data_IF_060062212017
#
_entry.id   IF_060062212017
#
_cell.length_a   1.000
_cell.length_b   1.000
_cell.length_c   1.000
_cell.angle_alpha   90.00
_cell.angle_beta   90.00
_cell.angle_gamma   90.00
#
_symmetry.space_group_name_H-M   'P 1'
#
loop_
_entity.id
_entity.type
_entity.pdbx_description
1 polymer ?
#
# COMPACT_ATOMS: atom_id res chain seq x y z
N UNK A 1 34.23 -61.57 -23.75
CA UNK A 1 33.28 -60.53 -22.91
C UNK A 1 33.35 -59.49 -22.03
N UNK A 2 33.65 -58.17 -22.83
CA UNK A 2 34.10 -57.04 -22.02
C UNK A 2 33.21 -55.68 -23.09
N UNK A 3 31.84 -55.77 -22.69
CA UNK A 3 31.74 -54.09 -22.96
C UNK A 3 30.04 -54.06 -22.55
N UNK A 4 29.63 -54.63 -21.39
CA UNK A 4 28.47 -54.19 -20.49
C UNK A 4 28.19 -53.58 -19.54
N UNK A 5 29.66 -53.23 -18.41
CA UNK A 5 29.03 -52.47 -17.41
C UNK A 5 29.60 -51.26 -17.26
N UNK A 6 29.78 -50.17 -18.62
CA UNK A 6 30.50 -48.68 -18.31
C UNK A 6 29.19 -47.65 -18.27
N UNK A 7 28.22 -48.52 -19.02
CA UNK A 7 27.45 -47.49 -19.11
C UNK A 7 26.19 -47.03 -18.53
N UNK A 8 25.67 -48.04 -17.21
CA UNK A 8 24.99 -47.80 -16.20
C UNK A 8 25.71 -47.02 -14.82
N UNK A 9 26.95 -46.63 -14.52
CA UNK A 9 27.06 -45.82 -13.64
C UNK A 9 27.31 -44.61 -13.75
N UNK A 10 27.27 -43.81 -15.16
CA UNK A 10 27.21 -42.50 -15.77
C UNK A 10 26.11 -42.01 -15.92
N UNK A 11 25.31 -42.79 -15.87
CA UNK A 11 23.87 -42.38 -16.03
C UNK A 11 22.80 -41.98 -15.03
N UNK A 12 23.18 -42.58 -13.50
CA UNK A 12 23.05 -42.25 -12.34
C UNK A 12 23.71 -41.33 -12.06
N UNK A 13 24.75 -41.09 -11.95
CA UNK A 13 25.55 -39.94 -11.35
C UNK A 13 24.99 -38.33 -12.13
N UNK A 14 24.18 -38.14 -13.63
CA UNK A 14 24.12 -36.99 -13.51
C UNK A 14 22.05 -36.86 -13.16
N UNK A 15 21.48 -37.62 -12.52
CA UNK A 15 20.57 -37.72 -12.27
C UNK A 15 20.80 -36.84 -10.64
N UNK A 16 21.50 -37.10 -9.91
CA UNK A 16 21.90 -36.40 -8.68
C UNK A 16 22.24 -34.87 -8.55
N UNK A 17 22.66 -34.12 -9.91
CA UNK A 17 22.46 -32.61 -9.61
C UNK A 17 22.03 -32.17 -10.20
N UNK A 18 20.70 -31.99 -10.07
CA UNK A 18 19.65 -31.32 -10.45
C UNK A 18 18.48 -31.35 -9.51
N UNK A 19 18.68 -32.04 -8.30
CA UNK A 19 17.62 -32.05 -7.11
C UNK A 19 18.24 -31.08 -5.89
N UNK A 20 18.82 -29.95 -6.54
CA UNK A 20 18.79 -28.64 -5.34
C UNK A 20 17.55 -28.18 -5.41
N UNK A 21 16.38 -28.42 -3.90
CA UNK A 21 15.38 -27.24 -4.03
C UNK A 21 15.45 -26.28 -4.57
N UNK A 22 15.30 -25.46 -5.55
CA UNK A 22 15.34 -24.19 -6.18
C UNK A 22 14.18 -24.08 -4.50
N UNK A 23 14.22 -22.79 -3.60
CA UNK A 23 13.76 -22.63 -3.41
C UNK A 23 12.71 -21.53 -4.00
N UNK A 24 11.93 -21.62 -4.63
CA UNK A 24 11.12 -20.72 -5.24
C UNK A 24 10.71 -19.66 -4.27
N UNK A 25 11.19 -18.83 -3.75
CA UNK A 25 10.56 -17.97 -3.01
C UNK A 25 9.61 -17.31 -3.27
N UNK A 26 8.30 -17.58 -3.59
CA UNK A 26 7.09 -17.00 -3.79
C UNK A 26 6.85 -15.63 -3.94
N UNK A 27 6.62 -15.00 -5.36
CA UNK A 27 6.57 -13.83 -5.33
C UNK A 27 5.94 -13.27 -4.54
N UNK A 28 6.89 -12.09 -4.23
CA UNK A 28 6.26 -11.38 -2.88
C UNK A 28 4.70 -10.88 -3.66
N UNK A 29 3.98 -11.22 -2.88
CA UNK A 29 2.33 -10.89 -3.00
C UNK A 29 2.56 -8.97 -3.03
N UNK A 30 1.83 -8.43 -4.15
CA UNK A 30 2.14 -6.63 -4.38
C UNK A 30 1.00 -6.14 -3.02
N UNK A 31 1.63 -4.99 -2.20
CA UNK A 31 0.75 -4.74 -1.51
C UNK A 31 1.19 -2.87 -1.21
N UNK A 32 0.25 -2.16 -0.92
CA UNK A 32 0.62 -1.02 -0.80
C UNK A 32 1.12 -0.57 0.73
N UNK A 33 2.45 0.42 0.64
CA UNK A 33 2.63 1.13 1.71
C UNK A 33 1.68 2.67 2.26
N UNK A 34 1.66 3.16 3.09
CA UNK A 34 0.77 4.18 3.34
C UNK A 34 2.10 4.74 4.40
N UNK A 35 2.85 6.17 3.78
CA UNK A 35 3.54 7.10 4.22
C UNK A 35 2.32 8.25 5.27
N UNK A 36 2.04 8.14 6.16
CA UNK A 36 1.26 9.44 6.95
C UNK A 36 1.31 8.71 8.39
N UNK A 37 2.39 8.66 9.08
CA UNK A 37 1.65 9.02 10.82
C UNK A 37 2.52 10.27 10.26
N UNK A 38 2.09 10.91 11.74
CA UNK A 38 2.28 12.74 11.70
C UNK A 38 3.79 13.14 11.64
N UNK A 39 4.85 12.47 11.61
CA UNK A 39 5.76 12.26 11.88
C UNK A 39 6.73 12.17 10.48
N UNK A 40 5.85 11.58 9.79
CA UNK A 40 6.44 11.33 8.26
C UNK A 40 7.14 9.84 8.03
N UNK A 41 7.17 8.84 9.17
CA UNK A 41 8.01 7.68 9.35
C UNK A 41 7.06 6.56 9.06
N UNK A 42 7.38 5.50 8.20
CA UNK A 42 6.65 4.28 8.03
C UNK A 42 6.86 3.65 8.77
N UNK A 43 5.93 3.37 9.47
CA UNK A 43 5.21 1.94 10.60
C UNK A 43 5.80 0.58 9.79
N UNK A 44 5.24 0.38 8.92
CA UNK A 44 5.30 -0.90 8.25
C UNK A 44 6.17 -1.38 7.42
N UNK A 45 6.63 -2.74 7.60
CA UNK A 45 7.53 -3.17 6.22
C UNK A 45 6.39 -3.46 5.41
N UNK A 46 7.22 -3.20 4.33
CA UNK A 46 7.02 -3.17 2.78
C UNK A 46 8.16 -4.32 2.35
N UNK A 47 7.79 -5.85 2.56
CA UNK A 47 8.40 -6.80 2.43
C UNK A 47 9.25 -7.21 3.99
N UNK A 48 10.96 -6.73 3.26
CA UNK A 48 11.80 -6.30 4.04
C UNK A 48 12.05 -5.33 4.33
N UNK A 49 11.72 -4.08 3.98
CA UNK A 49 12.09 -2.78 4.42
C UNK A 49 10.93 -1.86 4.34
N UNK A 50 11.20 -0.72 5.46
CA UNK A 50 10.42 0.59 5.25
C UNK A 50 10.67 1.36 4.17
N UNK A 51 9.34 1.87 3.60
CA UNK A 51 9.71 2.29 1.83
C UNK A 51 9.07 4.10 2.69
N UNK A 52 9.09 5.25 2.26
CA UNK A 52 8.57 6.28 2.84
C UNK A 52 9.20 7.82 1.18
N UNK A 53 8.17 8.68 1.36
CA UNK A 53 8.67 10.02 0.50
C UNK A 53 8.81 10.50 2.03
N UNK A 54 9.93 11.35 1.77
CA UNK A 54 10.02 12.69 2.76
C UNK A 54 10.60 13.77 1.49
N UNK A 55 9.59 14.92 1.91
CA UNK A 55 9.24 16.23 1.48
C UNK A 55 10.92 16.70 2.19
N UNK A 56 12.08 17.63 1.16
CA UNK A 56 13.07 18.20 1.97
C UNK A 56 11.96 19.80 1.82
N UNK A 57 12.70 20.15 2.95
CA UNK A 57 12.48 21.75 3.18
C UNK A 57 13.79 22.91 2.93
N UNK A 58 13.67 24.09 3.22
CA UNK A 58 14.46 25.04 3.75
C UNK A 58 14.13 25.37 5.17
N UNK A 59 15.48 26.44 5.51
CA UNK A 59 14.94 26.99 6.66
C UNK A 59 13.54 27.58 7.08
N UNK A 60 13.23 27.85 6.14
CA UNK A 60 12.19 28.88 6.15
C UNK A 60 10.17 28.15 6.13
N UNK A 61 10.98 26.66 6.42
CA UNK A 61 10.05 25.36 6.21
C UNK A 61 9.08 25.18 4.61
N UNK A 62 9.88 26.14 3.63
CA UNK A 62 9.04 25.75 2.30
C UNK A 62 9.82 24.24 1.71
N UNK A 63 8.88 23.87 1.02
CA UNK A 63 9.43 22.62 0.31
C UNK A 63 10.47 23.11 -0.61
N UNK A 64 11.22 22.25 -1.38
CA UNK A 64 12.68 22.51 -1.97
C UNK A 64 12.52 21.07 -3.10
N UNK A 65 12.24 20.14 -2.54
CA UNK A 65 12.02 19.01 -3.53
C UNK A 65 11.88 18.21 -2.45
N UNK A 66 11.36 16.70 -2.51
CA UNK A 66 11.12 15.34 -2.45
C UNK A 66 12.12 14.19 -2.30
N UNK A 67 12.16 13.00 -1.39
CA UNK A 67 12.72 12.16 -1.38
C UNK A 67 12.21 10.99 -1.38
N UNK A 68 12.51 9.33 -2.27
CA UNK A 68 12.27 8.40 -1.67
C UNK A 68 13.26 7.76 -0.87
N UNK A 69 12.70 7.16 0.83
CA UNK A 69 13.84 6.49 1.44
C UNK A 69 13.26 4.98 1.63
N UNK A 70 14.11 4.44 1.93
CA UNK A 70 14.76 2.98 2.32
C UNK A 70 15.24 3.12 3.75
N UNK A 71 14.71 2.01 4.47
CA UNK A 71 15.25 1.69 5.50
C UNK A 71 14.98 -0.40 5.70
N UNK A 72 15.80 -1.08 6.21
CA UNK A 72 15.73 -2.25 6.17
C UNK A 72 15.04 -2.69 7.92
N UNK A 73 16.00 -1.56 9.39
CA UNK A 73 15.73 -2.01 10.28
C UNK A 73 15.20 -0.45 10.91
N UNK A 74 15.08 0.32 10.46
CA UNK A 74 14.00 1.64 10.45
C UNK A 74 14.90 2.55 11.16
N UNK A 75 16.37 2.25 10.89
CA UNK A 75 17.65 3.13 11.98
C UNK A 75 18.25 3.30 10.74
N UNK A 76 18.93 2.50 9.76
CA UNK A 76 19.52 2.81 8.57
C UNK A 76 18.84 3.57 7.37
N UNK A 77 19.14 4.90 7.28
CA UNK A 77 18.24 5.10 5.96
C UNK A 77 19.27 5.43 4.77
N UNK A 78 18.65 5.12 3.65
CA UNK A 78 19.47 5.01 2.38
C UNK A 78 18.21 5.72 1.53
N UNK A 79 18.70 6.97 0.62
CA UNK A 79 18.17 7.32 -0.19
C UNK A 79 18.26 7.20 -1.67
N UNK A 80 16.87 6.36 -1.98
CA UNK A 80 17.06 5.30 -3.48
C UNK A 80 16.96 6.30 -4.10
N UNK A 81 16.00 7.64 -4.41
CA UNK A 81 15.82 9.13 -5.13
C UNK A 81 15.41 10.21 -4.53
N UNK A 82 15.64 11.29 -5.27
CA UNK A 82 15.53 12.99 -5.31
C UNK A 82 15.29 13.38 -6.24
N UNK A 83 14.06 14.04 -5.56
CA UNK A 83 13.45 15.24 -6.79
C UNK A 83 13.79 16.92 -6.52
N UNK A 84 14.22 17.61 -7.58
CA UNK A 84 14.03 19.19 -6.68
C UNK A 84 13.14 19.65 -7.57
N UNK A 85 12.82 20.69 -6.74
CA UNK A 85 11.69 21.53 -7.42
C UNK A 85 10.85 21.96 -6.13
N UNK A 86 9.92 23.15 -5.85
CA UNK A 86 9.38 23.44 -4.71
C UNK A 86 7.58 22.52 -5.24
N UNK A 87 7.83 22.63 -6.16
CA UNK A 87 6.20 21.47 -7.21
C UNK A 87 6.37 20.34 -7.59
N UNK A 88 7.51 19.68 -7.04
CA UNK A 88 8.09 18.35 -6.94
C UNK A 88 7.57 17.50 -5.69
N UNK A 89 6.81 16.52 -5.69
CA UNK A 89 7.15 15.30 -4.46
C UNK A 89 6.36 14.43 -4.50
N UNK A 90 6.63 13.15 -3.99
CA UNK A 90 6.52 11.98 -4.10
C UNK A 90 4.89 11.90 -3.06
N UNK A 91 4.35 11.18 -4.11
CA UNK A 91 2.75 10.93 -3.55
C UNK A 91 3.02 9.74 -2.31
N UNK A 92 2.45 10.09 -0.96
CA UNK A 92 2.69 9.63 0.27
C UNK A 92 2.20 8.27 0.19
N UNK A 93 1.67 7.18 -0.88
CA UNK A 93 1.00 6.20 -1.19
C UNK A 93 2.25 5.23 -2.00
N UNK A 94 3.03 4.39 -1.84
CA UNK A 94 3.59 3.71 -2.33
C UNK A 94 3.68 2.38 -2.73
N UNK A 95 3.68 1.47 -3.83
CA UNK A 95 3.64 0.45 -4.06
C UNK A 95 4.54 -0.19 -4.40
N UNK A 96 4.56 -2.03 -4.00
CA UNK A 96 5.68 -2.80 -4.68
C UNK A 96 5.17 -4.19 -4.82
N UNK A 97 5.77 -4.77 -5.89
CA UNK A 97 5.81 -6.32 -5.89
C UNK A 97 6.75 -7.33 -4.93
N UNK A 98 7.57 -6.42 -4.20
CA UNK A 98 8.94 -7.20 -3.29
C UNK A 98 10.04 -7.28 -4.15
N UNK A 99 10.01 -6.62 -5.01
CA UNK A 99 11.21 -6.36 -6.03
C UNK A 99 11.09 -5.11 -6.72
N UNK A 100 10.01 -4.57 -7.37
CA UNK A 100 10.06 -3.23 -7.54
C UNK A 100 9.85 -2.40 -6.83
N UNK A 101 9.96 -0.99 -6.38
CA UNK A 101 9.12 0.34 -6.00
C UNK A 101 8.00 1.03 -6.77
N UNK A 102 6.99 1.00 -6.81
CA UNK A 102 6.24 2.12 -7.98
C UNK A 102 5.33 2.81 -6.89
N UNK A 103 6.07 4.38 -7.39
CA UNK A 103 5.45 5.18 -6.84
C UNK A 103 5.25 6.67 -7.73
N UNK A 104 4.44 8.14 -6.98
CA UNK A 104 3.95 8.77 -8.13
C UNK A 104 4.54 10.23 -7.45
N UNK A 105 4.97 11.16 -8.98
CA UNK A 105 5.42 12.48 -8.46
C UNK A 105 4.43 13.41 -8.99
N UNK A 106 3.88 14.14 -8.18
CA UNK A 106 3.64 15.45 -8.70
C UNK A 106 4.40 16.36 -9.37
N UNK A 107 3.86 16.83 -10.60
CA UNK A 107 5.04 17.40 -11.10
C UNK A 107 4.64 19.44 -11.27
N UNK A 108 3.95 19.46 -10.37
CA UNK A 108 3.08 20.81 -10.86
C UNK A 108 2.15 20.87 -11.98
N UNK A 109 1.28 21.86 -12.20
CA UNK A 109 0.55 21.63 -13.08
C UNK A 109 -0.81 20.95 -13.54
N UNK A 110 -1.11 20.05 -12.51
CA UNK A 110 -1.57 19.12 -12.74
C UNK A 110 -1.48 17.80 -13.06
N UNK A 111 -0.09 17.73 -13.31
CA UNK A 111 0.75 16.38 -14.01
C UNK A 111 1.53 16.14 -12.82
N UNK A 112 1.33 14.40 -13.12
CA UNK A 112 1.91 13.48 -12.21
C UNK A 112 2.44 12.24 -13.19
N UNK A 113 3.80 12.11 -12.60
CA UNK A 113 4.25 10.86 -13.41
C UNK A 113 4.63 9.69 -12.51
N UNK A 114 4.28 8.81 -12.84
CA UNK A 114 4.66 7.43 -12.29
C UNK A 114 6.00 6.40 -12.79
N UNK A 115 6.48 6.37 -11.55
CA UNK A 115 8.03 5.61 -11.82
C UNK A 115 8.52 4.63 -11.33
N UNK A 116 8.93 3.70 -11.67
CA UNK A 116 9.32 2.50 -11.11
C UNK A 116 11.12 2.17 -10.92
N UNK A 117 11.35 1.52 -8.98
CA UNK A 117 12.91 1.66 -9.19
C UNK A 117 13.04 0.24 -8.16
N UNK A 118 13.91 -0.49 -8.31
CA UNK A 118 14.61 -1.43 -7.40
C UNK A 118 14.82 -0.95 -5.68
N UNK A 119 15.10 -1.94 -4.61
CA UNK A 119 15.55 -1.84 -3.67
C UNK A 119 16.97 -0.52 -3.32
N UNK A 120 17.63 -0.95 -4.81
CA UNK A 120 19.17 -0.66 -4.89
C UNK A 120 19.14 0.84 -5.42
N UNK A 121 18.03 1.23 -6.07
CA UNK A 121 17.86 2.28 -6.77
C UNK A 121 18.34 2.59 -8.11
N UNK A 122 19.16 1.49 -8.70
CA UNK A 122 19.65 1.66 -9.96
C UNK A 122 18.96 1.36 -10.91
N UNK A 123 17.56 0.72 -10.84
CA UNK A 123 16.63 0.60 -12.09
C UNK A 123 15.57 1.56 -12.54
N UNK A 124 15.55 3.00 -11.94
CA UNK A 124 14.93 4.05 -11.86
C UNK A 124 14.38 4.33 -13.11
N UNK A 125 13.12 4.06 -13.78
CA UNK A 125 12.59 4.25 -15.39
C UNK A 125 11.27 4.91 -14.89
N UNK A 126 11.14 6.01 -15.88
CA UNK A 126 9.91 6.62 -16.00
C UNK A 126 8.62 5.81 -16.21
N UNK A 127 7.29 5.49 -15.90
CA UNK A 127 6.11 4.87 -17.02
C UNK A 127 5.21 5.39 -17.43
N UNK A 128 4.95 6.16 -16.76
CA UNK A 128 4.25 7.07 -17.74
C UNK A 128 3.63 8.66 -16.99
N UNK A 129 3.32 9.82 -17.74
CA UNK A 129 3.14 10.61 -17.26
C UNK A 129 0.88 11.14 -17.38
N UNK A 130 0.35 11.54 -16.37
CA UNK A 130 -0.77 11.67 -16.24
C UNK A 130 -1.77 12.88 -15.70
N UNK A 131 -2.60 13.40 -16.46
CA UNK A 131 -3.19 15.13 -16.29
C UNK A 131 -4.14 14.48 -15.22
N UNK A 132 -4.10 15.29 -13.70
CA UNK A 132 -4.80 14.81 -12.76
C UNK A 132 -4.45 13.76 -11.94
N UNK A 133 -3.57 13.28 -12.24
CA UNK A 133 -2.57 12.23 -11.62
C UNK A 133 -3.07 12.79 -9.81
N UNK A 134 -3.81 11.42 -9.10
CA UNK A 134 -3.86 11.47 -7.39
C UNK A 134 -3.24 10.91 -6.95
N UNK A 135 -2.81 9.47 -7.06
CA UNK A 135 -2.06 8.45 -6.63
C UNK A 135 -1.35 7.32 -7.56
N UNK A 136 -0.60 6.35 -7.39
CA UNK A 136 -0.65 4.88 -7.51
C UNK A 136 -1.42 4.71 -6.32
N UNK A 137 -2.23 3.57 -7.36
CA UNK A 137 -3.35 2.74 -6.19
C UNK A 137 -2.87 1.33 -6.11
N UNK A 138 -2.49 0.59 -7.37
CA UNK A 138 -2.02 -0.99 -7.46
C UNK A 138 -1.10 -1.28 -8.45
N UNK A 139 -0.25 -2.07 -8.18
CA UNK A 139 0.17 -3.22 -8.93
C UNK A 139 -0.31 -4.79 -9.00
N UNK A 140 -0.73 -5.16 -10.20
CA UNK A 140 -0.63 -6.60 -10.53
C UNK A 140 -1.01 -6.91 -12.18
N UNK A 141 -0.17 -8.10 -12.12
CA UNK A 141 0.25 -8.76 -13.34
C UNK A 141 0.36 -7.78 -14.31
N UNK A 142 1.78 -6.97 -14.12
CA UNK A 142 2.19 -6.18 -15.34
C UNK A 142 1.34 -5.45 -15.73
N UNK A 143 0.28 -4.65 -14.73
CA UNK A 143 -0.54 -3.58 -14.95
C UNK A 143 -0.25 -2.35 -13.55
N UNK A 144 -0.24 -1.28 -13.86
CA UNK A 144 -0.24 -0.50 -12.59
C UNK A 144 -1.62 0.32 -12.51
N UNK A 145 -2.09 0.39 -11.35
CA UNK A 145 -3.51 1.68 -11.58
C UNK A 145 -3.79 2.43 -10.58
N UNK A 146 -4.07 2.89 -10.76
CA UNK A 146 -3.79 4.49 -10.31
C UNK A 146 -5.46 5.52 -10.65
N UNK A 147 -5.25 6.25 -9.23
CA UNK A 147 -6.40 7.50 -9.52
C UNK A 147 -5.78 8.38 -9.99
N UNK A 148 -7.43 8.49 -10.81
CA UNK A 148 -7.37 10.26 -11.79
C UNK A 148 -8.34 10.86 -11.15
N UNK A 149 -8.21 12.02 -10.70
CA UNK A 149 -9.17 13.31 -10.26
C UNK A 149 -10.05 13.55 -11.70
N UNK A 150 -11.31 13.61 -11.66
CA UNK A 150 -12.52 13.95 -12.62
C UNK A 150 -11.89 15.59 -13.24
N UNK A 151 -11.67 16.64 -12.40
CA UNK A 151 -11.88 17.78 -12.66
C UNK A 151 -10.26 18.27 -11.19
N UNK A 152 -9.93 19.62 -11.68
CA UNK A 152 -9.19 19.95 -10.87
C UNK A 152 -9.39 20.66 -9.53
N UNK A 153 -11.12 20.24 -9.25
CA UNK A 153 -11.39 20.70 -7.83
C UNK A 153 -10.67 19.16 -6.84
N UNK A 154 -10.71 17.72 -7.32
CA UNK A 154 -10.00 17.08 -7.02
C UNK A 154 -10.91 16.00 -5.41
N UNK A 155 -12.60 16.78 -6.16
CA UNK A 155 -13.69 16.39 -5.29
C UNK A 155 -14.09 14.57 -5.48
N UNK A 156 -13.70 13.87 -7.03
CA UNK A 156 -13.93 12.95 -7.54
C UNK A 156 -13.40 12.13 -8.16
N UNK A 157 -12.90 10.83 -8.12
CA UNK A 157 -12.01 10.35 -8.90
C UNK A 157 -12.33 8.85 -9.44
N UNK A 158 -11.52 8.31 -10.40
CA UNK A 158 -11.43 7.65 -11.33
C UNK A 158 -10.24 6.84 -11.33
N UNK A 159 -10.42 5.45 -11.29
CA UNK A 159 -9.52 4.08 -11.01
C UNK A 159 -9.23 3.79 -12.43
N UNK A 160 -7.99 4.09 -12.72
CA UNK A 160 -7.27 3.55 -13.98
C UNK A 160 -6.92 2.18 -13.81
N UNK A 161 -6.06 1.82 -15.14
CA UNK A 161 -5.28 0.51 -15.39
C UNK A 161 -4.13 0.93 -16.47
N UNK A 162 -2.72 0.94 -16.40
CA UNK A 162 -1.76 1.09 -17.20
C UNK A 162 -1.05 -0.05 -17.56
N UNK A 163 -1.41 -1.13 -18.72
CA UNK A 163 -0.35 -1.48 -19.04
C UNK A 163 1.04 -1.51 -19.39
N UNK A 164 2.02 -1.71 -18.40
CA UNK A 164 3.61 -1.23 -18.66
C UNK A 164 3.71 -2.13 -20.20
N UNK A 165 3.67 -3.23 -20.21
CA UNK A 165 4.29 -3.74 -21.60
C UNK A 165 3.51 -2.87 -23.12
N UNK A 166 2.13 -3.07 -22.85
CA UNK A 166 1.56 -2.63 -24.16
C UNK A 166 1.65 -0.99 -23.97
N UNK A 167 1.86 -0.24 -22.87
CA UNK A 167 1.29 1.11 -23.08
C UNK A 167 0.19 1.77 -23.00
N UNK A 168 -0.96 0.45 -22.81
CA UNK A 168 -2.48 0.79 -22.98
C UNK A 168 -2.91 1.13 -22.04
N UNK A 169 -4.08 2.52 -21.62
CA UNK A 169 -4.66 2.36 -20.30
C UNK A 169 -5.63 2.22 -20.67
N UNK A 170 -6.93 1.52 -19.74
CA UNK A 170 -8.15 1.30 -19.50
C UNK A 170 -8.91 2.17 -18.12
N UNK A 171 -9.94 2.76 -18.11
CA UNK A 171 -11.00 3.18 -17.20
C UNK A 171 -11.23 1.64 -16.64
N UNK A 172 -11.01 1.44 -15.42
CA UNK A 172 -11.71 0.36 -14.24
C UNK A 172 -13.11 0.62 -13.20
N UNK A 173 -12.98 1.70 -12.98
CA UNK A 173 -13.78 2.12 -12.17
C UNK A 173 -14.35 3.75 -12.16
N UNK A 174 -15.68 4.01 -12.60
CA UNK A 174 -15.73 6.08 -12.14
C UNK A 174 -15.91 5.47 -10.78
N UNK A 175 -15.80 6.95 -10.52
CA UNK A 175 -16.43 8.08 -8.82
C UNK A 175 -15.68 7.16 -8.06
N UNK A 176 -14.40 6.36 -7.83
CA UNK A 176 -13.65 5.61 -6.39
C UNK A 176 -12.30 5.89 -6.36
N UNK A 177 -11.83 5.75 -5.02
CA UNK A 177 -10.52 6.33 -4.59
C UNK A 177 -10.04 4.90 -3.86
N UNK A 178 -8.45 5.09 -4.52
CA UNK A 178 -8.22 3.81 -3.70
C UNK A 178 -7.74 4.41 -2.53
N UNK A 179 -7.68 3.49 -1.48
CA UNK A 179 -7.50 3.13 -0.18
C UNK A 179 -6.37 2.23 0.46
N UNK A 180 -6.19 0.68 -0.04
CA UNK A 180 -5.35 0.02 0.65
C UNK A 180 -5.44 -1.35 -1.07
N UNK A 181 -4.19 -2.02 -0.66
CA UNK A 181 -3.93 -3.22 -1.69
C UNK A 181 -3.06 -4.23 -0.63
N UNK A 182 -3.61 -5.40 -0.78
CA UNK A 182 -2.96 -6.75 -0.80
C UNK A 182 -3.09 -7.94 -1.57
N UNK A 183 -2.00 -8.20 -2.87
CA UNK A 183 -2.22 -8.90 -3.60
C UNK A 183 -2.98 -8.04 -5.04
N UNK A 184 -4.12 -9.25 -5.11
CA UNK A 184 -4.97 -8.77 -6.24
C UNK A 184 -5.75 -7.81 -5.53
N UNK A 185 -6.38 -7.77 -4.46
CA UNK A 185 -7.59 -6.89 -4.00
C UNK A 185 -7.18 -5.17 -3.91
N UNK A 186 -7.57 -4.77 -4.00
CA UNK A 186 -7.35 -3.61 -3.94
C UNK A 186 -8.92 -2.89 -3.09
N UNK A 187 -8.88 -2.33 -1.86
CA UNK A 187 -10.24 -1.79 -1.18
C UNK A 187 -9.97 -0.20 -1.68
N UNK A 188 -11.51 0.54 -1.91
CA UNK A 188 -11.61 1.97 -2.42
C UNK A 188 -13.48 2.34 -1.65
N UNK A 189 -12.98 3.62 -1.98
CA UNK A 189 -14.26 4.00 -1.30
C UNK A 189 -14.91 5.10 -2.61
N UNK A 190 -16.04 4.87 -2.29
CA UNK A 190 -16.64 6.29 -3.25
C UNK A 190 -16.59 7.36 -2.46
N UNK A 191 -16.40 8.72 -3.29
CA UNK A 191 -17.26 10.06 -3.24
C UNK A 191 -16.09 10.29 -1.74
N UNK A 192 -14.85 11.09 -2.42
CA UNK A 192 -13.77 11.17 -0.85
C UNK A 192 -14.27 11.82 0.76
N UNK A 193 -15.15 13.28 0.23
CA UNK A 193 -15.47 13.84 1.00
C UNK A 193 -17.04 13.67 1.74
N UNK A 194 -17.71 12.89 1.27
CA UNK A 194 -19.24 12.18 1.63
C UNK A 194 -18.89 11.28 2.61
N UNK A 195 -18.39 11.85 3.94
CA UNK A 195 -18.04 10.73 4.95
C UNK A 195 -19.77 10.26 5.16
N UNK A 196 -20.13 10.44 5.50
CA UNK A 196 -21.67 9.95 5.77
C UNK A 196 -21.98 8.73 5.02
N UNK A 197 -22.37 9.27 3.92
CA UNK A 197 -22.93 8.27 2.70
C UNK A 197 -21.61 7.26 2.32
N UNK A 198 -20.47 7.69 2.56
CA UNK A 198 -19.34 6.67 1.67
C UNK A 198 -19.83 5.43 1.66
N UNK A 199 -19.87 4.75 0.60
CA UNK A 199 -19.67 3.32 0.41
C UNK A 199 -18.36 3.02 -0.11
N UNK A 200 -18.18 1.90 0.99
CA UNK A 200 -16.39 1.14 0.80
C UNK A 200 -16.78 -0.54 -0.07
N UNK A 201 -16.11 -1.05 -0.91
CA UNK A 201 -15.63 -1.75 -1.39
C UNK A 201 -14.41 -2.12 -1.60
N UNK A 202 -14.30 -3.29 -2.49
CA UNK A 202 -13.01 -4.26 -2.60
C UNK A 202 -13.36 -4.55 -3.88
N UNK A 203 -12.33 -4.47 -4.77
CA UNK A 203 -12.19 -5.31 -6.02
C UNK A 203 -11.02 -6.28 -6.25
N UNK A 204 -11.19 -7.56 -7.07
CA UNK A 204 -10.28 -8.70 -7.52
C UNK A 204 -9.67 -7.70 -8.48
N UNK A 205 -8.79 -7.64 -8.52
CA UNK A 205 -7.78 -6.85 -9.64
C UNK A 205 -7.45 -8.22 -10.88
N UNK A 206 -8.03 -9.74 -10.48
CA UNK A 206 -7.55 -10.55 -11.45
C UNK A 206 -8.85 -10.93 -12.10
N UNK A 207 -10.05 -10.71 -11.37
CA UNK A 207 -11.50 -10.70 -12.00
C UNK A 207 -12.20 -9.06 -12.08
N UNK A 208 -12.11 -8.18 -11.96
CA UNK A 208 -12.96 -7.16 -12.02
C UNK A 208 -13.82 -7.00 -11.26
N UNK A 209 -14.26 -7.97 -10.73
CA UNK A 209 -15.47 -7.99 -9.50
C UNK A 209 -14.95 -7.13 -8.40
N UNK A 210 -15.98 -7.15 -7.88
CA UNK A 210 -16.04 -6.14 -6.81
C UNK A 210 -17.47 -6.03 -5.75
N UNK A 211 -16.95 -6.02 -4.78
CA UNK A 211 -18.12 -6.45 -3.67
C UNK A 211 -18.14 -5.14 -2.50
N UNK A 212 -19.31 -4.63 -2.63
CA UNK A 212 -19.17 -4.15 -1.10
C UNK A 212 -19.37 -4.24 -0.29
N UNK A 213 -18.79 -3.53 0.67
CA UNK A 213 -18.12 -3.89 2.26
C UNK A 213 -18.95 -3.19 3.09
N UNK A 214 -18.73 -3.62 4.44
CA UNK A 214 -20.07 -3.20 5.46
C UNK A 214 -19.75 -1.21 5.76
N UNK A 215 -20.40 -0.93 6.33
CA UNK A 215 -20.41 0.62 6.49
C UNK A 215 -19.23 0.60 7.17
N UNK A 216 -17.97 1.25 6.70
CA UNK A 216 -16.68 1.63 7.06
C UNK A 216 -16.29 2.74 6.35
N UNK A 217 -15.69 3.63 6.98
CA UNK A 217 -14.96 4.86 6.25
C UNK A 217 -13.81 4.94 5.92
N UNK A 218 -12.95 4.35 6.81
CA UNK A 218 -11.51 4.06 6.02
C UNK A 218 -11.09 2.55 5.69
N UNK A 219 -10.76 1.52 5.06
CA UNK A 219 -10.73 0.36 4.78
C UNK A 219 -8.82 0.25 4.91
N UNK A 220 -8.58 -1.03 5.29
CA UNK A 220 -7.50 -1.48 4.56
C UNK A 220 -7.24 -2.83 4.34
N UNK A 221 -6.46 -3.78 3.40
CA UNK A 221 -6.59 -5.12 3.35
C UNK A 221 -5.34 -6.17 3.74
N UNK A 222 -5.29 -6.69 4.35
CA UNK A 222 -4.36 -7.82 4.26
C UNK A 222 -4.48 -9.11 4.66
N UNK A 223 -4.20 -10.04 3.31
CA UNK A 223 -4.68 -11.53 2.98
C UNK A 223 -6.45 -11.71 2.52
N UNK A 224 -6.77 -12.21 3.71
CA UNK A 224 -8.11 -12.59 3.82
C UNK A 224 -9.24 -11.59 4.44
N UNK A 225 -8.30 -10.87 4.71
CA UNK A 225 -9.05 -10.06 5.66
C UNK A 225 -9.43 -8.44 5.36
N UNK A 226 -10.44 -7.65 6.09
CA UNK A 226 -10.84 -6.20 5.66
C UNK A 226 -10.67 -6.16 6.72
N UNK A 227 -10.01 -5.01 7.21
CA UNK A 227 -10.51 -3.80 8.63
C UNK A 227 -10.96 -2.57 8.26
N UNK A 228 -11.43 -2.20 9.02
CA UNK A 228 -12.32 -0.82 8.72
C UNK A 228 -12.79 0.06 10.25
N UNK A 229 -12.59 1.15 9.97
CA UNK A 229 -13.44 1.86 11.01
C UNK A 229 -14.42 2.13 10.68
N UNK A 230 -15.38 2.14 11.72
CA UNK A 230 -17.06 2.22 11.77
C UNK A 230 -17.08 3.48 12.67
N UNK A 231 -18.15 4.63 12.16
CA UNK A 231 -18.95 5.35 13.08
C UNK A 231 -19.96 4.59 13.37
N UNK A 232 -20.05 4.45 14.97
CA UNK A 232 -21.77 4.38 15.53
C UNK A 232 -22.42 5.76 16.13
N UNK A 233 -21.62 7.07 16.09
CA UNK A 233 -22.28 8.23 16.07
C UNK A 233 -21.47 8.96 15.69
N UNK A 234 -22.01 10.07 14.78
CA UNK A 234 -21.24 10.88 13.98
C UNK A 234 -21.24 12.10 15.14
N UNK A 235 -22.03 12.36 15.69
CA UNK A 235 -22.11 13.49 17.08
C UNK A 235 -21.63 13.42 17.99
N UNK A 236 -21.09 12.50 18.38
CA UNK A 236 -20.20 11.81 19.26
C UNK A 236 -19.05 11.25 18.67
N UNK A 237 -18.89 11.59 17.69
CA UNK A 237 -17.42 10.64 16.62
C UNK A 237 -17.13 9.54 17.49
N UNK A 238 -18.64 8.78 18.02
CA UNK A 238 -17.72 7.55 18.53
C UNK A 238 -17.53 6.30 17.43
N UNK A 239 -16.17 6.11 17.49
CA UNK A 239 -15.82 4.82 16.48
C UNK A 239 -15.35 3.28 16.77
N UNK A 240 -15.38 2.66 16.09
CA UNK A 240 -15.48 1.34 16.29
C UNK A 240 -14.22 0.71 15.01
N UNK A 241 -13.01 0.05 15.31
CA UNK A 241 -12.14 -0.69 14.57
C UNK A 241 -12.74 -2.18 14.21
N UNK A 242 -13.15 -2.62 13.39
CA UNK A 242 -13.74 -4.06 12.74
C UNK A 242 -13.23 -4.69 11.82
N UNK A 243 -13.24 -5.72 11.72
CA UNK A 243 -12.77 -6.67 10.83
C UNK A 243 -13.84 -7.38 9.91
N UNK A 244 -13.28 -7.90 9.16
CA UNK A 244 -14.06 -8.83 8.01
C UNK A 244 -13.72 -9.12 6.87
N UNK A 245 -14.06 -10.54 6.53
CA UNK A 245 -13.91 -11.03 4.97
C UNK A 245 -13.68 -10.49 3.84
N UNK A 246 -13.33 -10.71 3.09
CA UNK A 246 -13.09 -9.90 1.29
C UNK A 246 -14.38 -10.26 0.72
N UNK A 247 -15.16 -10.34 1.63
CA UNK A 247 -17.11 -10.42 0.83
C UNK A 247 -17.93 -9.53 1.93
N UNK A 248 -17.12 -8.83 2.80
CA UNK A 248 -17.96 -7.96 3.60
C UNK A 248 -18.86 -8.93 4.83
N UNK A 249 -18.63 -10.10 4.76
CA UNK A 249 -19.29 -11.07 5.82
C UNK A 249 -18.57 -11.14 7.03
N UNK A 250 -18.83 -11.73 8.30
CA UNK A 250 -18.42 -12.43 9.77
C UNK A 250 -17.67 -10.84 10.10
N UNK A 251 -18.29 -9.68 10.09
CA UNK A 251 -18.25 -8.22 10.68
C UNK A 251 -17.51 -8.94 12.28
N UNK A 252 -16.90 -8.60 13.11
CA UNK A 252 -16.05 -9.01 14.62
C UNK A 252 -15.40 -7.59 14.47
N UNK A 253 -16.16 -7.19 15.60
CA UNK A 253 -15.19 -5.52 16.48
C UNK A 253 -13.77 -5.70 17.31
N UNK A 254 -13.05 -5.39 16.56
CA UNK A 254 -11.76 -5.53 17.53
C UNK A 254 -11.08 -4.74 18.72
N UNK A 255 -11.42 -3.16 18.26
CA UNK A 255 -11.29 -1.99 19.18
C UNK A 255 -12.69 -1.39 19.28
N UNK A 256 -13.03 -0.82 20.46
CA UNK A 256 -13.90 0.63 20.20
C UNK A 256 -13.18 1.80 21.15
N UNK A 257 -13.37 3.08 20.59
CA UNK A 257 -12.88 3.91 20.90
C UNK A 257 -13.99 4.62 21.64
N UNK A 258 -13.31 5.45 23.06
CA UNK A 258 -13.92 6.38 23.04
C UNK A 258 -14.66 7.92 22.65
N UNK A 259 -15.34 8.11 23.10
CA UNK A 259 -15.95 9.54 22.50
C UNK A 259 -15.11 10.27 22.49
N UNK A 260 -14.95 11.02 21.03
CA UNK A 260 -13.87 12.11 20.79
C UNK A 260 -12.38 11.79 20.17
N UNK A 261 -12.37 9.79 20.59
CA UNK A 261 -10.89 9.02 20.02
C UNK A 261 -10.80 8.93 18.50
N UNK A 262 -9.88 9.00 18.09
CA UNK A 262 -10.09 9.09 16.32
C UNK A 262 -8.76 8.40 15.96
N UNK A 263 -8.30 7.94 14.46
CA UNK A 263 -7.65 7.41 13.97
C UNK A 263 -6.36 8.61 13.48
N UNK A 264 -5.13 7.76 14.40
CA UNK A 264 -3.66 8.61 13.80
C UNK A 264 -3.04 8.17 12.33
N UNK A 265 -3.27 6.60 12.32
CA UNK A 265 -2.73 6.00 11.43
C UNK A 265 -3.57 4.77 11.62
N UNK A 266 -3.74 4.30 10.06
CA UNK A 266 -4.43 2.75 9.74
C UNK A 266 -3.79 1.88 8.90
N UNK A 267 -2.31 0.69 9.32
CA UNK A 267 -1.89 0.18 9.14
C UNK A 267 -2.33 -1.30 8.32
N UNK A 268 -2.11 -1.72 7.74
CA UNK A 268 -2.32 -3.40 7.52
C UNK A 268 -2.18 -4.26 8.13
N UNK A 269 -1.48 -4.07 9.16
CA UNK A 269 -1.16 -5.25 10.41
C UNK A 269 -1.64 -4.27 11.53
N UNK A 270 -1.56 -2.80 11.94
CA UNK A 270 -2.27 -2.31 13.23
C UNK A 270 -2.49 -0.84 12.63
N UNK A 271 -3.18 -0.14 13.97
CA UNK A 271 -3.96 1.04 13.52
C UNK A 271 -3.33 1.26 15.11
N UNK A 272 -2.81 3.28 15.32
CA UNK A 272 -3.00 3.98 15.86
C UNK A 272 -4.01 4.58 15.79
N UNK A 273 -4.02 5.24 17.46
CA UNK A 273 -5.29 6.04 17.85
C UNK A 273 -5.20 6.87 19.12
N UNK A 274 -5.55 8.18 19.07
CA UNK A 274 -5.90 8.63 19.96
C UNK A 274 -7.29 8.48 20.79
N UNK A 275 -7.33 7.96 22.16
CA UNK A 275 -8.38 7.65 22.65
C UNK A 275 -8.24 8.18 23.69
N UNK A 276 -9.55 9.38 23.89
CA UNK A 276 -9.80 10.52 25.10
C UNK A 276 -9.12 9.61 26.31
N UNK A 277 -9.09 8.29 26.96
CA UNK A 277 -8.99 7.86 27.92
C UNK A 277 -7.91 6.97 28.44
N UNK A 278 -7.50 6.58 27.05
CA UNK A 278 -6.27 5.67 26.77
C UNK A 278 -4.85 6.44 26.71
N UNK A 279 -5.08 7.53 25.81
CA UNK A 279 -4.41 8.64 25.20
C UNK A 279 -3.74 7.72 23.80
N UNK A 280 -2.56 7.99 23.29
CA UNK A 280 -2.02 7.30 21.67
C UNK A 280 -1.28 5.91 22.07
N UNK A 281 -2.42 5.06 21.56
CA UNK A 281 -1.96 4.19 21.70
C UNK A 281 -1.61 3.22 20.27
N UNK A 282 -0.77 1.56 20.09
CA UNK A 282 -0.85 1.19 18.94
C UNK A 282 -1.70 0.15 19.19
N UNK A 283 -2.60 -0.76 17.95
CA UNK A 283 -3.29 -2.37 18.41
C UNK A 283 -3.24 -2.97 17.57
N UNK A 284 -2.36 -4.12 17.46
CA UNK A 284 -2.20 -4.96 16.64
C UNK A 284 -3.50 -5.89 16.17
N UNK A 285 -3.52 -5.83 15.46
CA UNK A 285 -4.90 -6.54 14.45
C UNK A 285 -4.72 -8.15 14.88
N UNK A 286 -3.29 -8.80 14.79
CA UNK A 286 -3.09 -10.02 14.50
C UNK A 286 -3.16 -10.76 16.01
N UNK A 287 -2.25 -9.95 17.32
CA UNK A 287 -2.40 -10.44 18.89
C UNK A 287 -4.02 -10.30 19.42
N UNK A 288 -4.68 -8.94 18.76
CA UNK A 288 -5.51 -8.66 19.40
C UNK A 288 -5.76 -7.85 20.55
N UNK A 289 -4.23 -7.07 20.79
CA UNK A 289 -3.42 -6.73 21.64
C UNK A 289 -2.95 -5.06 21.46
N UNK A 290 -3.44 -3.69 22.65
CA UNK A 290 -2.81 -2.43 22.68
C UNK A 290 -1.82 -2.86 23.22
N UNK A 291 -0.67 -2.07 22.42
CA UNK A 291 0.85 -1.68 22.92
C UNK A 291 1.04 -0.15 23.17
N UNK A 292 1.86 0.08 24.55
CA UNK A 292 1.91 1.70 24.73
C UNK A 292 2.89 2.15 24.03
N UNK A 293 2.73 3.28 24.07
CA UNK A 293 3.50 4.23 22.98
C UNK A 293 5.22 4.16 22.48
N UNK A 294 6.10 3.42 23.52
CA UNK A 294 7.25 3.05 23.54
C UNK A 294 7.70 2.06 23.03
N UNK A 295 6.56 1.23 22.47
CA UNK A 295 7.14 -0.28 21.68
C UNK A 295 7.20 0.05 20.26
N UNK A 296 8.56 0.08 19.49
CA UNK A 296 8.34 -0.23 18.21
C UNK A 296 8.51 -1.44 17.76
N UNK A 297 7.43 -1.31 17.22
CA UNK A 297 6.91 -2.91 16.61
C UNK A 297 8.20 -3.14 15.22
N UNK A 298 8.72 -4.33 16.35
CA UNK A 298 9.80 -4.33 15.17
C UNK A 298 11.27 -4.49 16.35
N UNK A 299 10.58 -5.01 17.48
CA UNK A 299 11.18 -6.24 18.24
C UNK A 299 10.72 -6.99 17.98
#
# INVERSE_FOLDING_TARGET
MKKRLTIVVTLLLLTAAFSFPQTVSAAAVPYQSITADLDGVPREKVGNYYIWAKDTVNSQGVRTGSKLLLSKDGKTIKTLKSFKGKTKSITPIIITNGSTIFYAVNNGNETGTIYQTTYTGKKHTKITTIKLLANVAAYYNGKIYYSRATDSGWYDYNLYSYNIKTKKTKLVRKHVVSESQYGRYLTCGQKRFDVENRKQYIINLKTGKMNRLPDGKQTQVDGKKVYYWKYTSYDTLKRELKVCSLTGKNAKTLKKLSEGGYPLYFGRTFARFDDTKEGVTDYIYAAGETLDKNTLLGK
#
